data_IF_905818149164
#
_entry.id   IF_905818149164
#
_cell.length_a   1.000
_cell.length_b   1.000
_cell.length_c   1.000
_cell.angle_alpha   90.00
_cell.angle_beta   90.00
_cell.angle_gamma   90.00
#
_symmetry.space_group_name_H-M   'P 1'
#
loop_
_entity.id
_entity.type
_entity.pdbx_description
1 polymer ?
#
# COMPACT_ATOMS: atom_id res chain seq x y z
N UNK A 1 24.44 -16.18 32.34
CA UNK A 1 22.83 -15.02 32.33
C UNK A 1 23.06 -14.29 31.58
N UNK A 2 22.59 -13.60 30.51
CA UNK A 2 22.95 -12.27 29.78
C UNK A 2 21.84 -11.44 30.56
N UNK A 3 22.15 -10.14 30.37
CA UNK A 3 21.39 -9.60 31.17
C UNK A 3 21.04 -8.73 30.22
N UNK A 4 19.74 -8.23 30.30
CA UNK A 4 19.02 -7.69 29.06
C UNK A 4 19.02 -5.69 29.73
N UNK A 5 19.77 -5.21 28.99
CA UNK A 5 20.02 -4.20 29.50
C UNK A 5 18.49 -2.61 28.95
N UNK A 6 18.02 -2.93 27.98
CA UNK A 6 17.27 -2.07 27.38
C UNK A 6 16.48 -2.25 26.38
N UNK A 7 15.39 -1.86 25.98
CA UNK A 7 14.33 -2.18 24.66
C UNK A 7 13.59 -1.31 24.33
N UNK A 8 13.91 -0.54 23.30
CA UNK A 8 13.50 0.77 22.42
C UNK A 8 12.58 0.38 20.88
N UNK A 9 11.43 1.05 20.95
CA UNK A 9 10.89 0.84 19.65
C UNK A 9 11.63 2.10 19.18
N UNK A 10 11.91 1.75 17.90
CA UNK A 10 11.57 3.10 16.51
C UNK A 10 11.72 2.53 15.69
N UNK A 11 11.28 3.16 14.46
CA UNK A 11 10.57 2.86 13.10
C UNK A 11 10.04 1.62 12.65
N UNK A 12 9.31 1.39 13.61
CA UNK A 12 8.33 0.27 13.02
C UNK A 12 9.02 -1.18 14.00
N UNK A 13 10.41 -1.10 14.64
CA UNK A 13 11.25 -2.07 14.50
C UNK A 13 11.31 -2.23 16.51
N UNK A 14 10.95 -2.83 16.97
CA UNK A 14 11.64 -3.39 18.35
C UNK A 14 13.07 -3.64 19.07
N UNK A 15 14.07 -2.87 19.27
CA UNK A 15 15.50 -3.40 19.38
C UNK A 15 15.56 -3.68 20.95
N UNK A 16 16.15 -4.54 21.21
CA UNK A 16 16.41 -5.49 22.04
C UNK A 16 17.68 -5.27 22.39
N UNK A 17 18.49 -4.43 23.57
CA UNK A 17 19.90 -4.80 23.55
C UNK A 17 20.39 -5.52 25.22
N UNK A 18 21.66 -6.54 24.69
CA UNK A 18 22.00 -6.78 25.92
C UNK A 18 23.48 -6.80 26.35
N UNK A 19 23.91 -6.77 27.17
CA UNK A 19 24.94 -6.61 28.11
C UNK A 19 25.11 -7.68 29.35
N UNK A 20 26.56 -7.93 29.21
CA UNK A 20 27.51 -8.80 30.56
C UNK A 20 27.77 -8.18 31.49
N UNK A 21 27.63 -6.90 31.89
CA UNK A 21 28.64 -6.25 32.27
C UNK A 21 27.59 -5.01 33.01
N UNK A 22 26.49 -5.01 32.65
CA UNK A 22 25.50 -4.44 33.08
C UNK A 22 25.55 -2.39 32.53
N UNK A 23 26.39 -2.20 31.39
CA UNK A 23 26.86 -0.98 31.36
C UNK A 23 27.05 -0.53 29.55
N UNK A 24 28.13 -1.95 28.91
CA UNK A 24 28.17 -1.93 27.73
C UNK A 24 27.10 -2.92 26.97
N UNK A 25 27.20 -2.10 25.65
CA UNK A 25 26.14 -3.09 25.13
C UNK A 25 27.44 -4.43 24.24
N UNK A 26 26.63 -5.72 24.56
CA UNK A 26 27.24 -6.48 23.78
C UNK A 26 26.32 -7.46 22.41
N UNK A 27 25.07 -7.02 22.47
CA UNK A 27 24.60 -7.61 21.74
C UNK A 27 22.94 -6.96 21.15
N UNK A 28 22.98 -6.66 19.93
CA UNK A 28 21.54 -5.79 19.55
C UNK A 28 20.78 -6.64 18.37
N UNK A 29 19.34 -6.58 19.04
CA UNK A 29 18.17 -7.84 18.49
C UNK A 29 17.31 -6.15 17.78
N UNK A 30 17.26 -7.04 16.27
CA UNK A 30 15.87 -5.82 16.11
C UNK A 30 14.89 -6.78 15.40
N UNK A 31 13.61 -6.92 16.04
CA UNK A 31 12.56 -7.50 15.67
C UNK A 31 11.53 -6.42 15.15
N UNK A 32 11.21 -7.02 13.56
CA UNK A 32 10.19 -5.74 12.79
C UNK A 32 8.75 -6.72 13.57
N UNK A 33 7.87 -4.89 14.14
CA UNK A 33 6.61 -5.10 14.30
C UNK A 33 5.35 -5.13 13.73
N UNK A 34 4.99 -6.36 13.52
CA UNK A 34 4.18 -6.79 12.27
C UNK A 34 2.55 -5.93 12.37
N UNK A 35 1.88 -5.18 12.14
CA UNK A 35 0.65 -4.50 12.83
C UNK A 35 0.13 -5.54 11.95
N UNK A 36 -0.87 -6.22 11.93
CA UNK A 36 -1.90 -6.82 11.17
C UNK A 36 -3.05 -6.07 10.83
N UNK A 37 -2.68 -5.25 9.33
CA UNK A 37 -3.93 -4.67 9.04
C UNK A 37 -5.01 -5.67 8.46
N UNK A 38 -5.95 -4.64 8.96
CA UNK A 38 -7.10 -5.69 8.70
C UNK A 38 -7.55 -5.57 7.33
N UNK A 39 -7.67 -6.61 6.46
CA UNK A 39 -7.92 -6.71 5.06
C UNK A 39 -9.16 -6.05 4.93
N UNK A 40 -9.09 -5.12 4.27
CA UNK A 40 -10.32 -4.78 3.54
C UNK A 40 -11.19 -5.37 2.59
N UNK A 41 -12.12 -6.09 3.71
CA UNK A 41 -12.82 -6.95 3.31
C UNK A 41 -13.91 -6.76 2.11
N UNK A 42 -14.54 -4.68 1.94
CA UNK A 42 -15.26 -4.38 1.22
C UNK A 42 -15.21 -4.71 -0.32
N UNK A 43 -15.50 -5.76 -0.91
CA UNK A 43 -15.32 -6.12 -2.06
C UNK A 43 -16.59 -5.97 -2.99
N UNK A 44 -16.83 -4.81 -3.74
CA UNK A 44 -18.43 -4.63 -4.29
C UNK A 44 -18.83 -5.55 -4.97
N UNK A 45 -20.26 -5.19 -4.92
CA UNK A 45 -21.31 -6.19 -4.85
C UNK A 45 -21.15 -6.40 -6.64
N UNK A 46 -21.82 -7.43 -7.08
CA UNK A 46 -22.08 -7.59 -8.55
C UNK A 46 -22.69 -6.08 -9.38
N UNK A 47 -23.87 -5.86 -8.36
CA UNK A 47 -24.26 -4.37 -9.42
C UNK A 47 -23.30 -3.21 -9.40
N UNK A 48 -22.24 -2.97 -8.37
CA UNK A 48 -21.45 -1.71 -8.18
C UNK A 48 -20.58 -2.05 -9.49
N UNK A 49 -19.91 -3.20 -9.74
CA UNK A 49 -19.05 -3.54 -10.81
C UNK A 49 -19.74 -3.29 -11.80
N UNK A 50 -21.44 -3.87 -12.21
CA UNK A 50 -22.13 -3.41 -13.20
C UNK A 50 -22.26 -2.39 -13.69
N UNK A 51 -22.15 -1.12 -13.02
CA UNK A 51 -22.77 -0.14 -13.20
C UNK A 51 -21.31 0.72 -13.19
N UNK A 52 -20.13 0.24 -12.96
CA UNK A 52 -18.86 0.77 -12.95
C UNK A 52 -18.14 0.45 -14.61
N UNK A 53 -18.88 -0.84 -14.81
CA UNK A 53 -18.44 -1.09 -16.52
C UNK A 53 -19.12 -0.34 -17.41
N UNK A 54 -20.54 0.29 -17.19
CA UNK A 54 -21.12 0.93 -17.89
C UNK A 54 -20.80 2.29 -18.00
N UNK A 55 -20.58 2.74 -16.55
CA UNK A 55 -20.04 4.49 -16.70
C UNK A 55 -18.92 3.99 -17.63
N UNK A 56 -17.86 2.97 -18.01
CA UNK A 56 -16.41 3.35 -18.11
C UNK A 56 -16.82 2.83 -19.83
N UNK A 57 -17.60 2.30 -20.22
CA UNK A 57 -17.95 1.91 -21.13
C UNK A 57 -18.88 3.48 -22.11
N UNK A 58 -19.58 3.79 -21.61
CA UNK A 58 -20.40 5.33 -21.53
C UNK A 58 -18.71 6.26 -21.83
N UNK A 59 -17.97 6.53 -20.99
CA UNK A 59 -16.96 7.34 -21.13
C UNK A 59 -15.90 6.64 -22.07
N UNK A 60 -16.01 5.47 -22.32
CA UNK A 60 -14.83 4.96 -23.65
C UNK A 60 -15.66 5.68 -25.17
N UNK A 61 -16.79 5.20 -25.04
CA UNK A 61 -17.62 5.73 -26.13
C UNK A 61 -17.62 7.36 -26.49
N UNK A 62 -17.87 7.66 -25.74
CA UNK A 62 -16.98 9.49 -25.79
C UNK A 62 -15.89 9.55 -25.96
N UNK A 63 -14.94 9.07 -25.42
CA UNK A 63 -13.68 9.00 -25.82
C UNK A 63 -12.95 9.15 -27.19
N UNK A 64 -13.82 7.94 -27.74
CA UNK A 64 -13.41 7.41 -29.36
C UNK A 64 -14.25 7.97 -30.40
N UNK A 65 -15.51 8.70 -29.82
CA UNK A 65 -16.17 9.89 -31.07
C UNK A 65 -15.38 10.96 -31.02
N UNK A 66 -14.66 11.24 -29.81
CA UNK A 66 -14.14 12.42 -29.90
C UNK A 66 -12.69 12.79 -30.79
N UNK A 67 -11.82 11.45 -30.36
CA UNK A 67 -10.73 11.46 -31.00
C UNK A 67 -11.27 11.28 -32.92
N UNK A 68 -12.39 10.45 -33.09
CA UNK A 68 -12.81 10.49 -34.62
C UNK A 68 -13.17 11.80 -35.25
N UNK A 69 -13.88 12.95 -34.00
CA UNK A 69 -13.90 13.86 -34.81
C UNK A 69 -12.48 14.58 -34.84
N UNK A 70 -11.33 14.57 -34.14
CA UNK A 70 -10.50 14.93 -34.51
C UNK A 70 -9.41 15.23 -35.16
N UNK A 71 -9.44 13.60 -35.64
CA UNK A 71 -8.99 12.75 -36.84
C UNK A 71 -9.76 13.19 -38.12
N UNK A 72 -10.80 13.59 -38.19
CA UNK A 72 -12.11 13.76 -39.34
C UNK A 72 -11.39 15.47 -39.72
N UNK A 73 -11.51 16.35 -38.67
CA UNK A 73 -10.63 17.56 -38.35
C UNK A 73 -9.30 17.40 -38.94
N UNK A 74 -8.29 16.73 -38.46
CA UNK A 74 -6.94 16.67 -39.40
C UNK A 74 -6.99 16.33 -40.58
N UNK A 75 -8.04 14.92 -40.83
CA UNK A 75 -7.36 14.54 -42.13
C UNK A 75 -8.17 15.70 -43.51
N UNK A 76 -9.23 16.62 -43.18
CA UNK A 76 -9.41 17.63 -44.24
C UNK A 76 -10.72 17.34 -44.79
N UNK A 77 -11.84 17.36 -43.92
CA UNK A 77 -13.12 18.31 -44.20
C UNK A 77 -12.54 19.57 -43.81
#
# INVERSE_FOLDING_TARGET
MIDFLEEIIEDGYRITRYTTDGKTVSHEIKTLIVEEIEEDTTQPTVEERLEAIEQNSAYTQIQVEYLTMLTEISNGL
#
